data_IF_754246747513
#
_entry.id   IF_754246747513
#
_cell.length_a   1.000
_cell.length_b   1.000
_cell.length_c   1.000
_cell.angle_alpha   90.00
_cell.angle_beta   90.00
_cell.angle_gamma   90.00
#
_symmetry.space_group_name_H-M   'P 1'
#
loop_
_entity.id
_entity.type
_entity.pdbx_description
1 polymer ?
#
# COMPACT_ATOMS: atom_id res chain seq x y z
N UNK A 1 16.56 23.95 10.50
CA UNK A 1 15.81 22.90 11.43
C UNK A 1 14.54 22.21 11.20
N UNK A 2 14.48 21.99 9.43
CA UNK A 2 12.97 21.35 8.60
C UNK A 2 13.26 20.15 8.51
N UNK A 3 14.54 19.62 8.71
CA UNK A 3 14.90 18.36 8.33
C UNK A 3 14.24 17.00 9.18
N UNK A 4 14.45 17.35 10.55
CA UNK A 4 13.80 16.38 11.58
C UNK A 4 12.62 15.98 11.54
N UNK A 5 11.74 16.99 11.26
CA UNK A 5 9.94 16.78 11.03
C UNK A 5 9.94 15.60 10.13
N UNK A 6 10.06 15.98 8.74
CA UNK A 6 9.96 15.57 7.50
C UNK A 6 10.24 13.69 7.63
N UNK A 7 11.49 13.18 8.31
CA UNK A 7 11.62 12.23 8.64
C UNK A 7 10.70 11.55 9.46
N UNK A 8 10.17 12.32 10.20
CA UNK A 8 9.25 11.38 10.95
C UNK A 8 7.73 11.30 10.77
N UNK A 9 7.22 12.05 10.02
CA UNK A 9 6.07 11.87 8.70
C UNK A 9 6.27 10.47 7.79
N UNK A 10 7.28 10.63 7.15
CA UNK A 10 7.94 9.17 6.16
C UNK A 10 7.88 7.77 7.23
N UNK A 11 8.12 7.88 8.54
CA UNK A 11 8.91 6.98 9.10
C UNK A 11 7.39 6.28 9.85
N UNK A 12 6.59 7.37 10.41
CA UNK A 12 5.20 7.00 10.97
C UNK A 12 4.82 6.80 9.42
N UNK A 13 4.03 7.27 8.73
CA UNK A 13 3.60 6.61 7.40
C UNK A 13 4.20 5.35 6.91
N UNK A 14 5.27 5.11 6.61
CA UNK A 14 5.87 3.56 6.65
C UNK A 14 5.27 2.23 7.38
N UNK A 15 5.45 3.05 9.09
CA UNK A 15 4.87 1.81 9.58
C UNK A 15 3.30 1.44 9.51
N UNK A 16 2.46 2.68 9.37
CA UNK A 16 1.19 2.10 8.98
C UNK A 16 0.96 1.50 7.73
N UNK A 17 1.80 1.54 6.40
CA UNK A 17 1.64 0.94 5.10
C UNK A 17 2.17 -0.54 5.81
N UNK A 18 2.98 -1.23 6.41
CA UNK A 18 3.71 -1.95 6.75
C UNK A 18 3.20 -2.91 7.83
N UNK A 19 2.44 -2.62 8.50
CA UNK A 19 1.59 -3.42 9.06
C UNK A 19 0.51 -3.71 8.71
N UNK A 20 -0.21 -2.79 7.63
CA UNK A 20 -1.90 -2.93 7.32
C UNK A 20 -1.11 -3.94 6.30
N UNK A 21 0.09 -4.05 5.47
CA UNK A 21 0.41 -4.99 4.64
C UNK A 21 0.88 -6.96 5.31
N UNK A 22 1.14 -6.31 6.36
CA UNK A 22 1.63 -7.47 7.64
C UNK A 22 -0.18 -8.50 7.87
N UNK A 23 -1.20 -7.62 8.13
CA UNK A 23 -2.24 -7.90 8.80
C UNK A 23 -2.87 -8.53 7.53
N UNK A 24 -2.56 -7.78 5.81
CA UNK A 24 -3.44 -8.35 5.06
C UNK A 24 -2.46 -9.79 4.53
N UNK A 25 -1.37 -9.92 4.61
CA UNK A 25 -0.73 -11.31 4.86
C UNK A 25 -0.98 -12.22 5.42
N UNK A 26 -1.40 -11.72 6.70
CA UNK A 26 -1.47 -12.89 7.67
C UNK A 26 -3.19 -13.81 7.21
N UNK A 27 -4.45 -13.10 5.93
CA UNK A 27 -5.11 -13.76 6.01
C UNK A 27 -4.72 -14.98 4.81
N UNK A 28 -5.33 -15.98 5.34
CA UNK A 28 -5.13 -17.25 4.67
C UNK A 28 -6.50 -17.93 4.32
N UNK A 29 -6.78 -18.05 3.32
CA UNK A 29 -8.34 -18.88 3.00
C UNK A 29 -8.45 -20.43 3.81
N UNK A 30 -9.59 -20.63 4.42
CA UNK A 30 -9.58 -21.57 5.41
C UNK A 30 -9.51 -22.84 4.47
N UNK A 31 -9.09 -23.04 3.95
CA UNK A 31 -8.12 -24.41 2.47
C UNK A 31 -8.02 -24.02 1.02
N UNK A 32 -6.31 -23.73 1.02
CA UNK A 32 -6.27 -23.88 -0.64
C UNK A 32 -5.22 -24.44 -0.86
N UNK A 33 -5.18 -24.83 -2.44
CA UNK A 33 -3.41 -25.05 -3.04
C UNK A 33 -2.38 -23.97 -2.34
N UNK A 34 -1.01 -24.74 -2.68
CA UNK A 34 -0.05 -24.18 -2.16
C UNK A 34 -0.13 -22.51 -2.28
N UNK A 35 0.11 -21.52 -1.55
CA UNK A 35 -0.15 -20.03 -1.73
C UNK A 35 0.76 -19.81 -0.99
N UNK A 36 1.20 -18.45 -0.76
CA UNK A 36 1.92 -17.38 0.03
C UNK A 36 1.58 -16.17 -0.55
N UNK A 37 1.49 -15.84 0.37
CA UNK A 37 1.65 -13.95 0.82
C UNK A 37 3.14 -13.37 1.32
N UNK A 38 3.71 -12.43 0.27
CA UNK A 38 4.95 -12.19 0.49
C UNK A 38 4.79 -10.44 0.61
N UNK A 39 5.30 -10.27 2.03
CA UNK A 39 5.29 -8.48 2.24
C UNK A 39 6.94 -8.49 1.41
N UNK A 40 6.66 -7.28 0.83
CA UNK A 40 7.92 -6.52 0.00
C UNK A 40 8.42 -5.35 0.54
N UNK A 41 9.17 -4.85 1.60
CA UNK A 41 9.16 -3.52 2.08
C UNK A 41 10.86 -3.36 1.73
N UNK A 42 10.95 -1.67 1.05
CA UNK A 42 12.10 -1.36 0.92
C UNK A 42 12.03 0.34 1.88
N UNK A 43 12.51 0.26 3.02
CA UNK A 43 12.16 0.87 3.83
C UNK A 43 13.14 2.27 3.14
N UNK A 44 13.93 2.44 3.05
CA UNK A 44 15.16 3.10 2.40
C UNK A 44 14.55 4.00 1.22
N UNK A 45 14.04 2.84 0.52
CA UNK A 45 13.24 3.86 -0.82
C UNK A 45 11.60 4.46 -0.91
N UNK A 46 11.22 3.34 0.33
CA UNK A 46 9.69 3.95 0.57
C UNK A 46 8.95 3.02 -0.43
N UNK A 47 9.47 1.63 -1.11
CA UNK A 47 8.62 1.29 -1.89
C UNK A 47 8.09 0.23 -0.76
N UNK A 48 6.57 -0.36 -0.64
CA UNK A 48 5.59 -1.65 0.00
C UNK A 48 5.01 -2.72 -0.90
N UNK A 49 4.99 -3.18 -1.46
CA UNK A 49 4.09 -4.21 -1.73
C UNK A 49 3.51 -6.01 -0.95
N UNK A 50 2.36 -6.15 -1.53
CA UNK A 50 2.06 -6.98 -1.00
C UNK A 50 1.93 -8.00 -2.47
N UNK A 51 2.32 -9.54 -2.28
CA UNK A 51 2.51 -9.98 -3.49
C UNK A 51 1.69 -11.19 -3.01
N UNK A 52 0.82 -12.08 -3.96
CA UNK A 52 0.16 -13.12 -3.75
C UNK A 52 0.98 -13.94 -4.82
N UNK A 53 1.25 -15.13 -3.99
CA UNK A 53 1.62 -16.40 -4.82
C UNK A 53 1.23 -17.40 -4.64
N UNK A 54 0.31 -18.34 -6.07
CA UNK A 54 -0.20 -19.69 -5.74
C UNK A 54 0.02 -20.10 -6.97
N UNK A 55 -0.28 -21.80 -6.62
CA UNK A 55 -0.19 -22.69 -8.10
C UNK A 55 -1.64 -23.15 -7.74
N UNK A 56 -2.37 -23.15 -9.33
CA UNK A 56 -3.60 -23.85 -9.59
C UNK A 56 -2.63 -24.60 -10.69
N UNK A 57 -2.59 -25.89 -10.52
CA UNK A 57 -1.75 -27.02 -10.94
C UNK A 57 -0.62 -26.72 -11.87
N UNK A 58 -0.51 -26.56 -12.64
CA UNK A 58 0.97 -26.47 -13.29
C UNK A 58 1.32 -24.77 -13.93
N UNK A 59 0.07 -23.79 -13.37
CA UNK A 59 0.26 -22.78 -13.26
C UNK A 59 0.54 -21.65 -12.19
N UNK A 60 1.91 -21.03 -11.77
CA UNK A 60 2.20 -20.41 -11.03
C UNK A 60 1.79 -18.82 -11.53
N UNK A 61 0.34 -18.47 -10.42
CA UNK A 61 -0.22 -17.29 -10.29
C UNK A 61 0.56 -16.70 -9.54
N UNK A 62 1.30 -15.58 -9.79
CA UNK A 62 2.36 -14.25 -9.39
C UNK A 62 1.25 -13.11 -9.37
N UNK A 63 1.30 -12.35 -8.36
CA UNK A 63 0.33 -10.78 -8.43
C UNK A 63 0.18 -10.43 -7.49
N UNK A 64 0.59 -8.82 -7.43
CA UNK A 64 0.76 -8.00 -6.76
C UNK A 64 -0.81 -7.05 -6.46
N UNK A 65 -1.19 -7.40 -5.25
CA UNK A 65 -2.57 -7.09 -4.51
C UNK A 65 -2.58 -6.14 -4.02
N UNK A 66 -1.74 -5.22 -3.70
CA UNK A 66 -0.95 -3.78 -3.16
C UNK A 66 0.01 -3.23 -3.48
N UNK A 67 0.35 -2.27 -3.69
CA UNK A 67 2.03 -1.54 -3.99
C UNK A 67 1.07 -0.45 -3.88
N UNK A 68 2.33 0.01 -2.54
CA UNK A 68 2.50 1.50 -2.46
C UNK A 68 3.72 1.96 -2.23
N UNK A 69 3.83 3.80 -2.99
CA UNK A 69 5.46 4.42 -2.18
C UNK A 69 4.54 5.52 -1.35
N UNK A 70 6.11 5.70 -0.22
CA UNK A 70 6.02 6.62 0.50
C UNK A 70 6.89 7.73 0.20
N UNK A 71 6.26 8.78 -0.11
CA UNK A 71 7.51 9.45 -0.71
C UNK A 71 7.98 10.47 0.40
N UNK A 72 8.85 11.15 0.14
CA UNK A 72 9.58 12.53 1.34
C UNK A 72 8.93 13.00 2.02
N UNK A 73 7.64 13.27 1.60
CA UNK A 73 7.07 14.34 2.21
C UNK A 73 5.65 13.50 3.27
N UNK A 74 5.89 12.06 3.06
CA UNK A 74 5.24 11.35 3.62
C UNK A 74 3.74 10.79 3.19
N UNK A 75 2.91 11.29 2.33
CA UNK A 75 2.51 10.67 1.61
C UNK A 75 2.33 9.64 1.08
N UNK A 76 1.26 8.67 1.19
CA UNK A 76 1.24 7.24 0.31
C UNK A 76 0.64 7.80 -0.87
N UNK A 77 1.43 6.73 -1.90
CA UNK A 77 0.45 6.62 -3.18
C UNK A 77 0.62 5.59 -3.40
N UNK A 78 -1.23 5.01 -3.28
CA UNK A 78 -1.84 3.72 -3.88
C UNK A 78 -1.30 3.24 -5.98
N UNK A 79 -0.07 3.13 -5.67
CA UNK A 79 0.15 2.63 -6.82
C UNK A 79 -0.65 1.13 -7.63
N UNK A 80 -1.01 0.36 -6.49
CA UNK A 80 -1.86 -0.67 -7.19
C UNK A 80 -2.97 -0.89 -5.90
N UNK A 81 -4.09 -1.50 -6.14
CA UNK A 81 -5.24 -2.07 -5.56
C UNK A 81 -5.91 -3.30 -6.72
N UNK A 82 -5.39 -4.35 -6.14
CA UNK A 82 -5.96 -5.17 -7.14
C UNK A 82 -7.36 -6.36 -6.25
N UNK A 83 -7.94 -5.57 -5.11
CA UNK A 83 -8.86 -6.07 -4.12
C UNK A 83 -10.08 -5.38 -4.37
N UNK A 84 -10.80 -5.72 -3.58
CA UNK A 84 -12.38 -5.21 -3.69
C UNK A 84 -12.38 -3.84 -2.40
N UNK A 85 -11.68 -3.75 -2.01
CA UNK A 85 -11.21 -2.99 -0.76
C UNK A 85 -11.14 -1.67 -1.08
N UNK A 86 -11.29 -0.82 -0.37
CA UNK A 86 -11.47 0.65 -0.31
C UNK A 86 -10.01 0.86 1.01
N UNK A 87 -9.14 0.72 0.41
CA UNK A 87 -7.73 0.28 0.88
C UNK A 87 -6.95 1.96 1.22
N UNK A 88 -7.58 3.09 0.62
CA UNK A 88 -7.90 4.31 1.02
C UNK A 88 -8.44 4.71 2.22
N UNK A 89 -9.98 4.69 2.07
CA UNK A 89 -10.71 4.67 3.45
C UNK A 89 -9.99 3.64 5.01
N UNK A 90 -9.22 2.79 4.56
CA UNK A 90 -8.78 2.18 5.88
C UNK A 90 -7.37 2.67 6.47
N UNK A 91 -6.72 3.43 5.07
CA UNK A 91 -5.45 4.42 5.88
C UNK A 91 -6.17 5.50 6.78
N UNK A 92 -7.37 6.03 6.28
CA UNK A 92 -7.78 7.15 7.22
C UNK A 92 -8.45 6.84 8.26
N UNK A 93 -9.18 5.46 8.31
CA UNK A 93 -9.65 4.96 9.74
C UNK A 93 -8.19 4.41 11.23
N UNK A 94 -7.09 4.43 9.81
CA UNK A 94 -5.69 4.04 10.46
C UNK A 94 -5.28 5.27 11.15
N UNK A 95 -6.07 6.78 10.61
CA UNK A 95 -5.67 7.96 11.42
C UNK A 95 -4.71 8.38 10.41
N UNK A 96 -4.84 8.16 8.90
CA UNK A 96 -3.96 9.12 7.69
C UNK A 96 -4.88 10.02 7.26
N UNK A 97 -4.89 11.25 7.38
CA UNK A 97 -5.27 12.48 6.69
C UNK A 97 -5.50 12.11 5.09
N UNK A 98 -6.50 12.46 4.48
CA UNK A 98 -6.74 12.52 2.98
C UNK A 98 -6.17 13.34 2.49
N UNK A 99 -5.47 14.31 2.43
CA UNK A 99 -4.06 15.14 2.08
C UNK A 99 -3.08 14.43 1.98
N UNK A 100 -3.30 13.46 2.63
CA UNK A 100 -1.38 12.71 2.72
C UNK A 100 -1.84 11.45 2.01
N UNK A 101 -3.04 11.02 1.10
CA UNK A 101 -3.10 9.74 0.77
C UNK A 101 -3.06 9.86 -0.96
N UNK A 102 -2.11 9.96 -2.06
CA UNK A 102 -2.40 9.91 -3.52
C UNK A 102 -2.98 8.46 -3.53
N UNK A 103 -4.07 8.92 -4.91
CA UNK A 103 -4.58 7.43 -5.58
C UNK A 103 -3.78 7.92 -6.67
N UNK A 104 -2.21 6.96 -6.66
CA UNK A 104 -1.57 6.93 -7.37
C UNK A 104 -1.75 6.46 -9.22
N UNK A 105 -2.50 5.25 -8.87
CA UNK A 105 -3.38 4.64 -10.09
C UNK A 105 -4.23 5.49 -11.27
N UNK A 106 -4.42 6.63 -10.83
CA UNK A 106 -5.26 7.70 -11.52
C UNK A 106 -4.75 8.38 -11.90
N UNK A 107 -5.01 8.56 -13.03
CA UNK A 107 -4.13 9.68 -14.09
C UNK A 107 -4.49 11.05 -13.80
N UNK A 108 -3.14 11.44 -13.76
CA UNK A 108 -3.27 13.40 -12.93
C UNK A 108 -4.82 13.86 -12.94
N UNK A 109 -4.75 14.21 -14.28
CA UNK A 109 -5.99 14.80 -14.57
C UNK A 109 -7.73 14.55 -13.80
N UNK A 110 -7.64 13.35 -13.12
CA UNK A 110 -8.64 12.65 -12.29
C UNK A 110 -8.71 12.80 -11.15
N UNK A 111 -7.21 12.94 -10.47
CA UNK A 111 -6.65 13.05 -9.24
C UNK A 111 -7.46 14.57 -8.08
N UNK A 112 -7.51 15.29 -8.55
CA UNK A 112 -8.67 16.65 -8.14
C UNK A 112 -9.75 16.10 -7.41
N UNK A 113 -10.71 15.01 -7.95
CA UNK A 113 -12.34 14.77 -7.88
C UNK A 113 -11.96 13.21 -6.95
N UNK A 114 -11.12 12.68 -7.17
CA UNK A 114 -11.02 11.67 -5.79
C UNK A 114 -11.42 12.15 -4.34
N UNK A 115 -11.48 13.07 -4.00
CA UNK A 115 -11.18 13.54 -2.71
C UNK A 115 -10.06 13.26 -1.76
N UNK A 116 -8.95 12.92 -2.16
CA UNK A 116 -7.86 12.90 -2.09
C UNK A 116 -6.87 13.89 -2.62
N UNK A 117 -5.37 13.84 -1.93
CA UNK A 117 -4.23 14.41 -2.51
C UNK A 117 -3.93 13.56 -3.98
N UNK A 118 -3.17 15.39 -4.75
CA UNK A 118 -3.14 15.55 -6.17
C UNK A 118 -1.59 15.11 -6.40
N UNK A 119 -0.70 15.07 -5.23
CA UNK A 119 0.72 15.02 -5.60
C UNK A 119 1.08 14.88 -4.11
#
# INVERSE_FOLDING_TARGET
MATTTLNTAKEHTQKVVFDLLNEYAAFYPANPPISENQVIADFERGHFQLVWMEWDRDVLNHRTAFHFDIKPDGKIWIQVNNTDIDIAAEFVERGVEKSDIVIGFQPPRYRPYTGYAVA
#
